data_IF_857865319391
#
_entry.id   IF_857865319391
#
_cell.length_a   1.000
_cell.length_b   1.000
_cell.length_c   1.000
_cell.angle_alpha   90.00
_cell.angle_beta   90.00
_cell.angle_gamma   90.00
#
_symmetry.space_group_name_H-M   'P 1'
#
loop_
_entity.id
_entity.type
_entity.pdbx_description
1 polymer ?
#
# COMPACT_ATOMS: atom_id res chain seq x y z
N UNK A 1 -45.88 5.58 27.24
CA UNK A 1 -44.62 6.44 27.16
C UNK A 1 -43.63 5.68 26.90
N UNK A 2 -43.17 6.30 25.55
CA UNK A 2 -42.14 5.69 24.70
C UNK A 2 -40.39 7.12 24.70
N UNK A 3 -39.83 6.03 25.34
CA UNK A 3 -38.37 6.44 25.47
C UNK A 3 -37.45 5.79 24.48
N UNK A 4 -37.48 6.70 23.29
CA UNK A 4 -36.50 6.60 22.23
C UNK A 4 -34.97 7.15 22.84
N UNK A 5 -34.15 5.90 23.01
CA UNK A 5 -32.68 6.07 22.89
C UNK A 5 -32.31 5.97 21.56
N UNK A 6 -32.05 7.86 21.68
CA UNK A 6 -31.11 8.11 20.63
C UNK A 6 -29.58 7.74 20.35
N UNK A 7 -29.85 6.97 19.49
CA UNK A 7 -28.08 5.60 19.94
C UNK A 7 -27.62 7.03 18.39
N UNK A 8 -26.64 7.54 18.91
CA UNK A 8 -25.64 8.74 18.72
C UNK A 8 -24.90 7.92 17.60
N UNK A 9 -25.05 7.70 16.30
CA UNK A 9 -24.12 6.95 15.15
C UNK A 9 -23.31 8.60 14.68
N UNK A 10 -22.12 8.65 15.67
CA UNK A 10 -21.16 9.71 15.27
C UNK A 10 -20.21 8.49 14.52
N UNK A 11 -20.52 8.33 13.18
CA UNK A 11 -19.78 7.48 11.89
C UNK A 11 -18.98 8.64 11.81
N UNK A 12 -17.95 9.32 12.52
CA UNK A 12 -16.65 10.10 11.96
C UNK A 12 -16.51 9.56 11.01
N UNK A 13 -16.56 10.08 9.55
CA UNK A 13 -15.99 10.29 8.35
C UNK A 13 -14.54 10.03 8.45
N UNK A 14 -14.60 8.15 8.25
CA UNK A 14 -13.18 8.10 8.18
C UNK A 14 -12.12 8.47 6.25
N UNK A 15 -12.36 9.30 6.86
CA UNK A 15 -11.53 10.15 5.05
C UNK A 15 -9.78 9.30 5.32
N UNK A 16 -9.99 8.35 4.42
CA UNK A 16 -9.06 7.61 3.70
C UNK A 16 -8.12 8.97 3.17
N UNK A 17 -6.55 8.49 3.17
CA UNK A 17 -5.96 9.44 2.56
C UNK A 17 -5.38 8.32 1.27
N UNK A 18 -4.81 8.54 0.28
CA UNK A 18 -4.23 9.45 -0.43
C UNK A 18 -5.57 11.01 -0.31
N UNK A 19 -4.48 11.79 -0.92
CA UNK A 19 -5.64 13.28 -1.39
C UNK A 19 -5.26 14.45 0.06
N UNK A 20 -5.12 14.47 0.93
CA UNK A 20 -5.43 15.24 2.35
C UNK A 20 -4.12 15.95 1.86
N UNK A 21 -3.84 17.20 2.79
CA UNK A 21 -3.12 17.65 3.19
C UNK A 21 -1.92 16.88 4.03
N UNK A 22 -0.66 16.76 4.08
CA UNK A 22 0.22 16.41 5.25
C UNK A 22 -0.19 17.40 6.82
N UNK A 23 -1.01 17.80 7.14
CA UNK A 23 -1.24 18.02 8.55
C UNK A 23 -2.51 17.64 8.78
N UNK A 24 -3.06 17.42 7.90
CA UNK A 24 -4.51 16.22 8.22
C UNK A 24 -3.82 14.85 8.45
N UNK A 25 -3.38 14.01 7.17
CA UNK A 25 -2.47 13.16 7.24
C UNK A 25 -1.99 12.89 8.32
N UNK A 26 -1.27 13.95 8.82
CA UNK A 26 -1.01 13.32 10.33
C UNK A 26 -1.94 12.94 11.31
N UNK A 27 -2.74 14.41 11.59
CA UNK A 27 -3.76 14.01 12.71
C UNK A 27 -4.83 12.43 12.30
N UNK A 28 -4.71 12.03 11.29
CA UNK A 28 -5.35 10.72 11.18
C UNK A 28 -4.43 9.65 11.65
N UNK A 29 -3.05 9.82 10.93
CA UNK A 29 -2.20 9.03 11.26
C UNK A 29 -2.15 8.67 13.16
N UNK A 30 -2.51 9.78 13.75
CA UNK A 30 -2.07 9.81 14.87
C UNK A 30 -3.51 9.66 15.86
N UNK A 31 -4.06 9.33 14.97
CA UNK A 31 -5.84 9.10 15.42
C UNK A 31 -5.93 7.53 15.29
N UNK A 32 -5.15 7.04 14.57
CA UNK A 32 -5.28 5.87 14.00
C UNK A 32 -4.75 4.37 14.69
N UNK A 33 -5.84 3.77 15.25
CA UNK A 33 -6.01 2.70 16.12
C UNK A 33 -4.61 1.35 15.86
N UNK A 34 -4.84 0.86 14.41
CA UNK A 34 -3.72 0.22 13.88
C UNK A 34 -2.63 0.50 14.13
N UNK A 35 -2.09 2.21 13.25
CA UNK A 35 -0.78 2.78 13.27
C UNK A 35 -0.16 2.49 14.90
N UNK A 36 -0.66 2.72 15.32
CA UNK A 36 -0.56 3.50 16.97
C UNK A 36 0.89 4.41 16.72
N UNK A 37 1.01 5.14 15.94
CA UNK A 37 2.55 6.06 16.61
C UNK A 37 3.13 6.16 17.58
N UNK A 38 4.39 6.13 17.41
CA UNK A 38 4.93 6.63 18.70
C UNK A 38 5.12 8.20 18.93
N UNK A 39 5.72 8.54 20.08
CA UNK A 39 6.09 10.03 20.27
C UNK A 39 7.05 10.74 19.26
N UNK A 40 6.59 11.90 17.90
CA UNK A 40 7.40 12.15 17.15
C UNK A 40 7.53 11.38 15.98
N UNK A 41 6.49 9.83 15.69
CA UNK A 41 6.54 9.56 14.45
C UNK A 41 5.36 10.79 13.80
N UNK A 42 5.36 10.79 12.41
CA UNK A 42 4.27 11.64 12.11
C UNK A 42 4.05 11.02 10.43
N UNK A 43 4.41 11.48 9.21
CA UNK A 43 4.01 10.92 8.11
C UNK A 43 4.87 9.64 7.95
N UNK A 44 5.51 8.87 9.22
CA UNK A 44 6.34 7.82 8.72
C UNK A 44 6.40 7.04 10.31
N UNK A 45 5.56 5.72 10.14
CA UNK A 45 5.41 5.00 10.93
C UNK A 45 6.51 3.47 11.29
N UNK A 46 6.82 3.03 12.15
CA UNK A 46 7.52 1.78 12.21
C UNK A 46 7.33 1.00 13.34
N UNK A 47 7.37 0.19 13.37
CA UNK A 47 6.97 -1.21 14.37
C UNK A 47 8.08 -2.52 14.37
N UNK A 48 8.75 -2.71 15.13
CA UNK A 48 9.69 -4.31 14.85
C UNK A 48 9.60 -4.46 16.30
N UNK A 49 8.19 -5.93 16.40
CA UNK A 49 8.19 -6.78 17.33
C UNK A 49 10.05 -7.61 17.49
N UNK A 50 10.69 -7.97 16.42
CA UNK A 50 11.83 -8.67 16.47
C UNK A 50 12.64 -7.97 15.09
N UNK A 51 14.13 -8.07 15.40
CA UNK A 51 14.84 -8.03 13.75
C UNK A 51 14.40 -8.76 12.72
N UNK A 52 13.57 -9.68 12.66
CA UNK A 52 13.33 -10.66 11.96
C UNK A 52 11.48 -10.21 11.09
N UNK A 53 10.59 -8.94 12.13
CA UNK A 53 9.43 -8.68 12.23
C UNK A 53 9.34 -7.37 12.15
N UNK A 54 8.85 -6.42 11.17
CA UNK A 54 9.02 -5.31 10.70
C UNK A 54 7.79 -4.77 9.96
N UNK A 55 7.12 -3.93 10.33
CA UNK A 55 6.44 -3.38 10.11
C UNK A 55 6.63 -1.70 9.53
N UNK A 56 6.33 -0.97 8.63
CA UNK A 56 6.80 0.65 8.06
C UNK A 56 5.19 0.89 7.47
N UNK A 57 4.77 1.83 8.06
CA UNK A 57 3.53 2.99 6.84
C UNK A 57 4.25 4.17 6.80
N UNK A 58 4.28 4.77 5.55
CA UNK A 58 4.54 5.91 5.25
C UNK A 58 3.81 6.36 4.25
N UNK A 59 3.38 8.05 4.57
CA UNK A 59 2.47 9.07 4.04
C UNK A 59 3.25 10.07 2.31
N UNK A 60 3.38 10.00 1.68
CA UNK A 60 4.41 11.15 1.30
C UNK A 60 3.78 11.93 -0.22
N UNK A 61 3.90 13.17 -0.08
CA UNK A 61 3.81 14.04 -1.35
C UNK A 61 4.22 13.51 -2.41
N UNK A 62 5.06 12.78 -2.48
CA UNK A 62 5.54 12.35 -3.71
C UNK A 62 4.83 10.89 -4.39
N UNK A 63 5.56 11.56 -5.92
CA UNK A 63 4.13 10.50 -7.06
C UNK A 63 4.55 9.22 -6.64
N UNK A 64 3.76 8.20 -7.08
CA UNK A 64 4.20 6.51 -6.77
C UNK A 64 5.36 6.75 -8.22
N UNK A 65 6.37 5.62 -7.77
CA UNK A 65 6.77 4.85 -8.94
C UNK A 65 8.46 5.59 -7.95
N UNK A 66 9.31 6.24 -9.73
CA UNK A 66 10.66 6.66 -9.12
C UNK A 66 10.64 8.22 -8.67
N UNK A 67 11.23 8.56 -8.09
CA UNK A 67 10.89 10.06 -8.01
C UNK A 67 11.73 10.99 -8.96
N UNK A 68 10.27 11.78 -9.75
CA UNK A 68 10.05 12.62 -10.12
C UNK A 68 10.57 14.20 -9.98
N UNK A 69 11.66 14.90 -10.12
CA UNK A 69 11.44 15.92 -9.99
C UNK A 69 10.48 17.03 -10.69
N UNK A 70 9.90 17.84 -9.43
CA UNK A 70 8.48 18.76 -9.40
C UNK A 70 7.27 18.36 -9.11
N UNK A 71 7.49 17.64 -7.90
CA UNK A 71 5.98 17.52 -7.12
C UNK A 71 5.89 18.80 -5.57
N UNK A 72 5.33 19.92 -6.75
CA UNK A 72 4.65 20.87 -5.14
C UNK A 72 4.01 20.24 -4.14
N UNK A 73 4.34 19.93 -2.70
CA UNK A 73 3.67 19.20 -1.74
C UNK A 73 2.70 20.13 -1.51
N UNK A 74 1.88 19.45 -1.33
CA UNK A 74 0.58 20.38 -1.11
C UNK A 74 -0.49 19.32 -0.60
N UNK A 75 -0.27 18.26 -1.02
CA UNK A 75 -1.20 17.29 -0.94
C UNK A 75 -0.31 15.68 -0.68
N UNK A 76 -1.04 14.80 -0.08
CA UNK A 76 0.08 13.49 0.12
C UNK A 76 -0.64 12.96 -1.00
N UNK A 77 -0.08 12.03 -1.86
CA UNK A 77 -0.04 11.45 -3.03
C UNK A 77 -0.05 9.97 -3.12
N UNK A 78 0.80 9.27 -2.26
CA UNK A 78 1.72 8.07 -1.99
C UNK A 78 1.39 7.30 -0.45
N UNK A 79 0.87 6.37 -0.40
CA UNK A 79 0.85 5.98 0.77
C UNK A 79 1.20 4.13 1.24
N UNK A 80 2.21 4.15 1.23
CA UNK A 80 2.92 2.62 1.39
C UNK A 80 2.52 2.01 3.18
N UNK A 81 2.25 1.10 2.82
CA UNK A 81 2.62 -0.04 3.32
C UNK A 81 3.19 -1.07 3.67
N UNK A 82 4.63 -1.40 4.25
CA UNK A 82 5.75 -2.61 3.84
C UNK A 82 5.31 -3.31 4.96
N UNK A 83 5.63 -5.01 5.04
CA UNK A 83 6.22 -5.93 6.09
C UNK A 83 7.55 -6.31 5.11
N UNK A 84 8.30 -6.75 6.36
CA UNK A 84 9.62 -7.82 6.50
C UNK A 84 9.26 -8.69 7.70
N UNK A 85 9.12 -9.95 7.50
CA UNK A 85 8.63 -11.20 8.27
C UNK A 85 9.31 -12.11 7.45
N UNK A 86 10.21 -12.55 8.30
CA UNK A 86 11.28 -14.32 7.99
C UNK A 86 10.27 -15.33 8.37
N UNK A 87 9.90 -15.05 9.41
CA UNK A 87 9.37 -16.00 10.37
C UNK A 87 7.95 -16.53 9.76
N UNK A 88 7.18 -15.47 9.46
CA UNK A 88 5.26 -16.18 8.85
C UNK A 88 5.61 -15.82 7.48
N UNK A 89 6.29 -14.96 6.52
CA UNK A 89 6.07 -14.55 5.67
C UNK A 89 5.31 -13.52 5.39
N UNK A 90 5.39 -12.61 4.23
CA UNK A 90 4.42 -11.90 3.90
C UNK A 90 3.49 -12.04 2.47
N UNK A 91 2.02 -12.79 2.86
CA UNK A 91 1.29 -12.95 1.70
C UNK A 91 0.64 -11.90 0.86
N UNK A 92 -0.12 -12.39 0.25
CA UNK A 92 -0.95 -11.12 -1.07
C UNK A 92 -2.21 -10.84 0.14
N UNK A 93 -2.69 -11.90 0.72
CA UNK A 93 -3.69 -11.74 1.72
C UNK A 93 -3.51 -10.91 2.71
N UNK A 94 -2.47 -11.11 3.30
CA UNK A 94 -1.69 -10.11 4.41
C UNK A 94 -1.86 -8.86 4.23
N UNK A 95 -1.09 -8.22 2.95
CA UNK A 95 -1.31 -7.28 2.11
C UNK A 95 -2.76 -6.09 1.64
N UNK A 96 -3.46 -7.27 1.57
CA UNK A 96 -4.78 -6.64 1.32
C UNK A 96 -5.51 -6.82 2.75
N UNK A 97 -5.45 -7.74 3.70
CA UNK A 97 -5.82 -7.30 5.14
C UNK A 97 -5.20 -6.02 5.59
N UNK A 98 -3.84 -5.70 5.43
CA UNK A 98 -3.61 -4.59 5.91
C UNK A 98 -4.67 -2.80 5.61
N UNK A 99 -5.39 -3.21 4.51
CA UNK A 99 -5.71 -2.09 4.17
C UNK A 99 -7.35 -1.55 4.38
N UNK A 100 -7.60 -3.34 4.84
CA UNK A 100 -8.67 -2.86 5.52
C UNK A 100 -8.85 -2.78 7.20
N UNK A 101 -7.70 -3.24 7.80
CA UNK A 101 -7.54 -2.68 9.48
C UNK A 101 -6.81 -1.60 9.28
N UNK A 102 -6.40 -0.75 8.57
CA UNK A 102 -5.13 0.67 8.68
C UNK A 102 -6.91 1.32 8.23
N UNK A 103 -7.27 1.56 6.77
CA UNK A 103 -8.13 2.34 6.53
C UNK A 103 -9.59 2.11 6.37
N UNK A 104 -9.61 0.99 6.64
CA UNK A 104 -11.56 -0.04 6.78
C UNK A 104 -11.64 -0.15 6.05
N UNK A 105 -13.38 -0.48 5.89
CA UNK A 105 -13.76 -1.21 4.33
C UNK A 105 -14.14 -0.69 3.26
N UNK A 106 -14.23 0.86 3.49
CA UNK A 106 -13.98 1.84 1.82
C UNK A 106 -13.40 1.32 1.16
N UNK A 107 -11.89 1.78 1.44
CA UNK A 107 -10.49 1.17 0.66
C UNK A 107 -10.24 0.01 0.28
N UNK A 108 -10.56 -0.53 1.64
CA UNK A 108 -10.59 -2.34 0.94
C UNK A 108 -11.43 -2.88 0.11
N UNK A 109 -12.82 -2.29 -0.25
CA UNK A 109 -13.72 -2.81 -1.34
C UNK A 109 -13.25 -2.05 -2.46
N UNK A 110 -13.12 -0.96 -2.44
CA UNK A 110 -12.35 0.00 -3.89
C UNK A 110 -11.32 -1.33 -4.09
N UNK A 111 -9.95 -1.63 -3.65
CA UNK A 111 -8.95 -2.66 -3.71
C UNK A 111 -9.70 -3.86 -4.49
N UNK A 112 -10.58 -4.30 -3.62
CA UNK A 112 -11.14 -5.80 -3.99
C UNK A 112 -11.83 -5.52 -5.13
N UNK A 113 -12.39 -4.39 -5.85
CA UNK A 113 -13.44 -3.90 -7.07
C UNK A 113 -12.28 -3.40 -8.05
N UNK A 114 -11.51 -3.11 -7.76
CA UNK A 114 -10.46 -2.21 -8.76
C UNK A 114 -9.67 -3.55 -9.63
N UNK A 115 -9.95 -2.74 -10.97
CA UNK A 115 -9.56 -3.41 -12.03
C UNK A 115 -8.14 -4.25 -12.48
N UNK A 116 -7.62 -5.27 -12.36
CA UNK A 116 -6.23 -5.16 -12.80
C UNK A 116 -5.43 -4.81 -14.04
N UNK A 117 -4.43 -3.52 -13.99
CA UNK A 117 -4.27 -3.17 -15.26
C UNK A 117 -2.81 -3.67 -15.75
N UNK A 118 -1.81 -4.05 -14.61
CA UNK A 118 -0.49 -4.72 -14.90
C UNK A 118 -0.36 -5.47 -13.50
N UNK A 119 0.25 -6.45 -14.60
CA UNK A 119 0.53 -7.69 -13.21
C UNK A 119 2.16 -8.22 -13.51
N UNK A 120 2.86 -8.79 -13.10
CA UNK A 120 4.58 -9.11 -13.42
C UNK A 120 4.99 -10.36 -12.02
N UNK A 121 5.75 -10.87 -12.40
CA UNK A 121 6.02 -11.02 -14.30
C UNK A 121 5.01 -11.59 -15.27
N UNK A 122 5.14 -11.15 -16.16
CA UNK A 122 4.30 -11.58 -17.44
C UNK A 122 5.17 -13.20 -18.00
N UNK A 123 4.48 -13.79 -18.29
CA UNK A 123 4.70 -15.24 -19.26
C UNK A 123 5.81 -15.43 -20.00
N UNK A 124 5.92 -13.98 -20.79
CA UNK A 124 7.72 -13.91 -21.84
C UNK A 124 8.45 -13.19 -20.67
N UNK A 125 8.56 -12.86 -19.46
CA UNK A 125 9.32 -12.43 -18.66
C UNK A 125 10.10 -14.03 -18.46
N UNK A 126 9.14 -15.22 -17.56
CA UNK A 126 9.01 -16.13 -16.43
C UNK A 126 9.89 -16.76 -17.73
N UNK A 127 9.75 -16.51 -19.28
CA UNK A 127 10.46 -18.07 -20.51
C UNK A 127 11.79 -17.21 -20.70
N UNK A 128 11.84 -15.96 -20.47
CA UNK A 128 12.85 -15.42 -20.92
C UNK A 128 14.24 -15.22 -19.50
N UNK A 129 13.44 -15.78 -18.47
CA UNK A 129 14.01 -15.85 -17.47
C UNK A 129 14.79 -17.46 -17.23
N UNK A 130 13.91 -17.75 -17.73
CA UNK A 130 14.29 -20.23 -17.73
C UNK A 130 15.55 -19.71 -18.70
N UNK A 131 15.45 -19.29 -20.09
CA UNK A 131 16.32 -19.26 -21.14
C UNK A 131 17.76 -18.49 -20.58
N UNK A 132 17.79 -17.60 -19.51
CA UNK A 132 18.53 -16.80 -18.97
C UNK A 132 19.25 -16.52 -17.89
N UNK A 133 18.89 -17.97 -17.25
CA UNK A 133 19.04 -17.81 -16.02
C UNK A 133 19.35 -16.58 -15.05
N UNK A 134 18.50 -15.66 -14.92
CA UNK A 134 18.06 -14.66 -14.36
C UNK A 134 16.80 -14.69 -13.04
N UNK A 135 16.73 -15.71 -12.14
CA UNK A 135 15.58 -16.06 -11.20
C UNK A 135 15.33 -15.24 -10.52
N UNK A 136 16.41 -13.63 -10.48
CA UNK A 136 15.67 -12.83 -9.87
C UNK A 136 14.49 -11.48 -10.05
N UNK A 137 14.30 -11.86 -12.07
CA UNK A 137 13.11 -11.47 -12.67
C UNK A 137 11.62 -12.51 -11.99
N UNK A 138 11.40 -13.35 -12.06
CA UNK A 138 10.32 -14.47 -11.50
C UNK A 138 10.27 -14.39 -10.62
N UNK A 139 11.32 -13.90 -9.38
CA UNK A 139 11.51 -13.61 -8.34
C UNK A 139 10.16 -12.53 -7.56
N UNK A 140 10.11 -11.77 -8.18
CA UNK A 140 9.46 -10.39 -7.80
C UNK A 140 7.79 -10.34 -8.57
N UNK A 141 7.02 -10.96 -7.58
CA UNK A 141 5.73 -10.46 -8.07
C UNK A 141 5.04 -8.87 -7.54
N UNK A 142 4.25 -8.32 -8.76
CA UNK A 142 3.66 -7.05 -8.34
C UNK A 142 2.27 -6.87 -9.13
N UNK A 143 1.73 -6.32 -8.74
CA UNK A 143 -0.01 -6.61 -9.25
C UNK A 143 -0.57 -4.36 -9.53
N UNK A 144 -0.63 -4.40 -10.65
CA UNK A 144 -1.50 -2.55 -10.26
C UNK A 144 -2.68 -2.83 -10.84
N UNK A 145 -3.84 -2.05 -9.87
CA UNK A 145 -4.68 -2.11 -10.03
C UNK A 145 -5.59 -0.54 -9.77
N UNK A 146 -6.56 -0.63 -10.70
CA UNK A 146 -7.33 0.78 -10.56
C UNK A 146 -8.61 1.01 -10.21
N UNK A 147 -9.15 1.53 -8.98
CA UNK A 147 -10.38 1.21 -8.51
C UNK A 147 -10.89 2.81 -8.63
N UNK A 148 -12.17 2.91 -8.21
CA UNK A 148 -12.95 4.24 -8.63
C UNK A 148 -12.22 5.59 -7.57
N UNK A 149 -11.84 5.30 -6.58
CA UNK A 149 -11.05 6.03 -5.54
C UNK A 149 -9.96 6.65 -5.66
N UNK A 150 -8.67 5.37 -5.60
CA UNK A 150 -7.48 5.59 -5.69
C UNK A 150 -7.25 4.61 -6.67
N UNK A 151 -5.77 4.43 -6.49
CA UNK A 151 -5.13 3.29 -7.46
C UNK A 151 -4.11 2.42 -6.56
N UNK A 152 -3.86 0.99 -6.74
CA UNK A 152 -2.91 0.30 -6.20
C UNK A 152 -2.23 -0.29 -6.64
N UNK A 153 -0.87 -0.51 -5.73
CA UNK A 153 -0.18 -1.28 -6.05
C UNK A 153 0.69 -1.98 -5.21
N UNK A 154 0.70 -3.54 -5.66
CA UNK A 154 1.30 -4.59 -4.53
C UNK A 154 2.35 -4.92 -5.05
N UNK A 155 3.42 -4.95 -4.41
CA UNK A 155 4.72 -6.00 -4.59
C UNK A 155 4.77 -7.01 -3.45
N UNK A 156 5.42 -8.12 -3.78
CA UNK A 156 6.12 -8.93 -3.30
C UNK A 156 7.15 -9.80 -3.75
N UNK A 157 8.39 -9.84 -3.14
CA UNK A 157 9.65 -10.54 -3.62
C UNK A 157 9.75 -12.10 -2.77
N UNK A 158 9.71 -12.75 -3.30
CA UNK A 158 9.50 -14.41 -3.01
C UNK A 158 11.39 -14.80 -3.39
N UNK A 159 11.70 -15.62 -2.65
CA UNK A 159 13.04 -16.26 -2.66
C UNK A 159 12.78 -17.79 -3.28
N UNK A 160 14.13 -18.17 -3.74
CA UNK A 160 13.85 -19.47 -4.56
C UNK A 160 12.79 -21.22 -3.68
N UNK A 161 13.35 -20.44 -2.77
CA UNK A 161 12.49 -21.49 -1.62
C UNK A 161 10.49 -21.35 -1.86
N UNK A 162 10.32 -20.09 -2.66
CA UNK A 162 8.86 -20.06 -2.46
C UNK A 162 8.41 -18.84 -1.51
N UNK A 163 9.01 -18.85 -0.84
CA UNK A 163 8.59 -17.98 0.75
C UNK A 163 9.08 -16.27 0.20
N UNK A 164 8.21 -15.26 0.93
CA UNK A 164 8.28 -13.71 0.44
C UNK A 164 8.68 -13.49 2.45
N UNK A 165 9.62 -13.12 2.25
CA UNK A 165 10.30 -12.30 3.73
C UNK A 165 9.81 -10.68 3.58
N UNK A 166 9.83 -10.35 2.54
CA UNK A 166 9.14 -9.15 2.10
C UNK A 166 7.99 -8.63 0.82
N UNK A 167 7.16 -7.81 1.32
CA UNK A 167 6.05 -6.98 0.57
C UNK A 167 5.59 -5.88 1.27
N UNK A 168 4.82 -5.30 0.31
CA UNK A 168 4.49 -3.71 0.22
C UNK A 168 3.03 -3.74 -0.56
N UNK A 169 2.05 -2.70 0.25
CA UNK A 169 1.30 -2.37 -0.75
C UNK A 169 1.11 -1.05 -0.75
N UNK A 170 0.61 -0.06 -1.95
CA UNK A 170 1.02 1.14 -2.10
C UNK A 170 -0.47 1.48 -2.54
N UNK A 171 -1.26 2.72 -1.66
CA UNK A 171 -2.43 3.14 -2.08
C UNK A 171 -1.93 4.66 -2.39
N UNK A 172 -2.39 4.93 -4.01
CA UNK A 172 -1.81 6.64 -4.62
C UNK A 172 -3.35 6.80 -5.22
N UNK A 173 -2.87 8.31 -5.08
CA UNK A 173 -4.22 8.97 -6.15
C UNK A 173 -4.29 8.15 -7.06
N UNK A 174 -5.34 8.12 -7.63
CA UNK A 174 -5.72 8.02 -9.53
C UNK A 174 -5.13 8.24 -10.80
N UNK A 175 -4.81 9.85 -10.71
CA UNK A 175 -4.26 10.65 -11.12
C UNK A 175 -2.76 10.25 -11.67
N UNK A 176 -1.81 9.74 -10.58
CA UNK A 176 -0.60 8.95 -10.58
C UNK A 176 -0.52 7.70 -11.40
N UNK A 177 -1.42 7.06 -11.81
CA UNK A 177 -1.44 5.85 -12.47
C UNK A 177 -1.02 5.61 -13.80
N UNK A 178 -1.12 7.23 -14.84
CA UNK A 178 -0.48 6.70 -15.73
C UNK A 178 1.07 6.99 -15.80
N UNK A 179 1.68 7.42 -14.80
CA UNK A 179 3.21 8.28 -14.93
C UNK A 179 3.38 6.52 -14.22
N UNK A 180 2.75 5.98 -13.21
CA UNK A 180 3.07 4.32 -12.95
C UNK A 180 3.35 3.68 -14.44
N UNK A 181 2.35 3.86 -14.83
CA UNK A 181 2.01 2.16 -15.64
C UNK A 181 3.57 2.34 -16.85
N UNK A 182 3.60 3.75 -17.01
CA UNK A 182 5.27 4.17 -18.22
C UNK A 182 6.27 3.70 -17.50
N UNK A 183 6.57 4.09 -16.44
CA UNK A 183 7.79 3.33 -15.42
C UNK A 183 7.27 1.53 -15.49
N UNK A 184 6.18 1.00 -15.64
CA UNK A 184 6.81 -0.10 -15.38
C UNK A 184 6.34 -0.92 -16.97
N UNK A 185 6.15 -0.34 -18.19
CA UNK A 185 6.14 -0.76 -19.63
C UNK A 185 7.55 -0.54 -19.46
N UNK A 186 8.60 0.44 -19.46
CA UNK A 186 9.90 0.28 -19.18
C UNK A 186 10.82 -0.47 -18.63
N UNK A 187 10.42 -1.40 -17.50
CA UNK A 187 10.82 -2.03 -16.45
C UNK A 187 11.66 -3.27 -16.94
#
# INVERSE_FOLDING_TARGET
MGLSVALSLLAGRVQALPGQTPDEAVVWIQANPTLRPVRGEKLLVRKSDTPAQRFMFSASPQQVGRASSGSTGGIIRTEETSFFDIQNGVTRDRLQEALRVIYGPTVYQDFAQAKTLYAYPTQNTLDRAVNRDTPLLAALQGEVREGDRYAYWLEIARQKNGFAYSGKIIVFLRDDLPKLEAELRNR
#
